data_IF_265671849663
#
_entry.id   IF_265671849663
#
_cell.length_a   1.000
_cell.length_b   1.000
_cell.length_c   1.000
_cell.angle_alpha   90.00
_cell.angle_beta   90.00
_cell.angle_gamma   90.00
#
_symmetry.space_group_name_H-M   'P 1'
#
loop_
_entity.id
_entity.type
_entity.pdbx_description
1 polymer ?
#
# COMPACT_ATOMS: atom_id res chain seq x y z
N UNK A 1 -13.39 9.49 -29.57
CA UNK A 1 -12.46 9.90 -28.29
C UNK A 1 -11.42 9.06 -27.63
N UNK A 2 -10.04 9.26 -27.68
CA UNK A 2 -8.74 8.78 -27.14
C UNK A 2 -8.85 8.52 -26.01
N UNK A 3 -9.33 6.91 -25.20
CA UNK A 3 -9.30 6.84 -24.02
C UNK A 3 -7.43 6.60 -23.70
N UNK A 4 -7.61 7.98 -22.67
CA UNK A 4 -5.97 7.51 -22.40
C UNK A 4 -6.40 6.94 -20.91
N UNK A 5 -5.10 5.83 -21.46
CA UNK A 5 -5.09 4.60 -20.93
C UNK A 5 -4.82 4.55 -19.26
N UNK A 6 -4.63 5.68 -18.84
CA UNK A 6 -4.61 6.22 -17.16
C UNK A 6 -5.96 5.84 -16.38
N UNK A 7 -6.83 6.12 -17.32
CA UNK A 7 -7.96 6.49 -16.27
C UNK A 7 -8.78 5.90 -15.80
N UNK A 8 -8.35 4.48 -15.78
CA UNK A 8 -8.97 3.24 -14.74
C UNK A 8 -8.15 3.45 -13.82
N UNK A 9 -6.65 3.52 -13.54
CA UNK A 9 -6.02 3.13 -12.49
C UNK A 9 -5.87 4.62 -11.65
N UNK A 10 -6.32 5.69 -12.52
CA UNK A 10 -6.58 7.18 -11.67
C UNK A 10 -7.54 7.31 -10.99
N UNK A 11 -8.85 6.32 -12.07
CA UNK A 11 -10.30 6.08 -11.39
C UNK A 11 -10.52 5.43 -9.51
N UNK A 12 -9.83 4.37 -10.27
CA UNK A 12 -9.78 3.38 -8.32
C UNK A 12 -9.06 4.19 -7.62
N UNK A 13 -7.89 4.85 -7.75
CA UNK A 13 -7.40 5.56 -6.74
C UNK A 13 -8.40 7.06 -6.35
N UNK A 14 -8.67 7.43 -6.86
CA UNK A 14 -9.21 8.83 -7.03
C UNK A 14 -10.71 8.15 -6.01
N UNK A 15 -11.46 6.78 -6.09
CA UNK A 15 -12.84 6.39 -5.57
C UNK A 15 -12.17 5.84 -4.18
N UNK A 16 -11.17 5.01 -3.95
CA UNK A 16 -10.52 4.50 -2.53
C UNK A 16 -9.87 6.17 -1.47
N UNK A 17 -9.44 7.30 -2.65
CA UNK A 17 -9.47 8.42 -1.87
C UNK A 17 -10.09 8.98 -1.69
N UNK A 18 -11.48 9.03 -2.50
CA UNK A 18 -12.42 9.65 -1.78
C UNK A 18 -13.42 9.33 -0.79
N UNK A 19 -13.41 7.65 -0.76
CA UNK A 19 -13.45 6.89 0.15
C UNK A 19 -13.09 7.30 1.79
N UNK A 20 -12.09 7.37 1.83
CA UNK A 20 -10.87 7.64 3.22
C UNK A 20 -11.09 9.15 3.59
N UNK A 21 -11.57 9.54 2.84
CA UNK A 21 -11.64 11.06 3.11
C UNK A 21 -13.07 11.11 3.46
N UNK A 22 -14.12 10.31 3.18
CA UNK A 22 -15.23 10.42 3.52
C UNK A 22 -15.66 10.34 4.68
N UNK A 23 -14.74 8.93 5.15
CA UNK A 23 -14.73 8.16 5.99
C UNK A 23 -14.04 9.24 7.60
N UNK A 24 -12.55 9.45 7.49
CA UNK A 24 -11.92 9.75 8.40
C UNK A 24 -11.81 11.29 8.31
N UNK A 25 -12.06 11.98 6.96
CA UNK A 25 -12.04 13.94 6.29
C UNK A 25 -10.52 13.64 5.72
N UNK A 26 -9.87 15.23 5.78
CA UNK A 26 -8.89 15.00 4.72
C UNK A 26 -7.64 15.24 5.23
N UNK A 27 -7.65 15.49 6.80
CA UNK A 27 -6.37 15.81 7.16
C UNK A 27 -5.54 14.57 8.25
N UNK A 28 -6.28 13.60 8.20
CA UNK A 28 -5.51 12.19 8.40
C UNK A 28 -5.98 11.40 7.30
N UNK A 29 -5.87 11.47 5.96
CA UNK A 29 -6.21 10.94 4.37
C UNK A 29 -5.29 9.97 4.66
N UNK A 30 -3.28 10.87 4.38
CA UNK A 30 -2.34 10.42 4.26
C UNK A 30 -2.15 9.09 5.01
N UNK A 31 -2.40 9.42 6.48
CA UNK A 31 -2.55 7.90 7.61
C UNK A 31 -3.04 6.96 7.40
N UNK A 32 -4.78 7.18 6.48
CA UNK A 32 -5.42 6.41 7.09
C UNK A 32 -4.55 5.68 5.20
N UNK A 33 -4.28 6.05 4.51
CA UNK A 33 -3.90 5.30 3.08
C UNK A 33 -2.60 4.37 3.30
N UNK A 34 -1.52 5.19 4.29
CA UNK A 34 -0.71 4.45 5.21
C UNK A 34 -0.85 3.42 5.65
N UNK A 35 -2.19 3.72 6.35
CA UNK A 35 -2.52 2.16 7.30
C UNK A 35 -3.19 1.10 6.84
N UNK A 36 -3.20 1.46 5.22
CA UNK A 36 -4.22 0.35 4.52
C UNK A 36 -3.42 -0.85 4.30
N UNK A 37 -4.41 -2.31 4.00
CA UNK A 37 -3.28 -3.51 3.91
C UNK A 37 -2.83 -3.29 2.59
N UNK A 38 -1.82 -4.08 2.32
CA UNK A 38 -1.33 -4.49 1.02
C UNK A 38 -2.20 -4.39 0.05
N UNK A 39 -3.38 -5.58 0.39
CA UNK A 39 -4.27 -5.95 -0.37
C UNK A 39 -5.62 -5.26 -0.22
N UNK A 40 -5.67 -3.55 0.08
CA UNK A 40 -6.96 -3.05 -0.25
C UNK A 40 -6.99 -2.69 -1.57
N UNK A 41 -6.03 -2.44 -2.57
CA UNK A 41 -6.51 -2.42 -3.68
C UNK A 41 -7.26 -3.84 -4.51
N UNK A 42 -6.49 -4.61 -4.13
CA UNK A 42 -7.16 -6.10 -4.82
C UNK A 42 -8.18 -6.33 -4.61
N UNK A 43 -8.77 -6.37 -2.72
CA UNK A 43 -10.29 -6.10 -2.40
C UNK A 43 -10.89 -5.83 -3.82
N UNK A 44 -10.91 -3.95 -3.96
CA UNK A 44 -11.40 -3.26 -4.46
C UNK A 44 -11.83 -3.87 -5.50
N UNK A 45 -10.96 -4.35 -6.58
CA UNK A 45 -10.80 -4.82 -8.14
C UNK A 45 -11.52 -5.88 -7.80
N UNK A 46 -11.91 -6.88 -6.59
CA UNK A 46 -12.51 -8.26 -6.79
C UNK A 46 -14.21 -8.00 -6.52
N UNK A 47 -14.50 -6.30 -6.14
CA UNK A 47 -15.70 -5.99 -6.90
C UNK A 47 -16.52 -5.95 -8.33
N UNK A 48 -15.57 -6.20 -9.13
CA UNK A 48 -15.45 -5.82 -10.25
C UNK A 48 -15.82 -7.40 -11.25
N UNK A 49 -16.90 -7.39 -11.92
CA UNK A 49 -17.28 -8.94 -12.31
C UNK A 49 -16.14 -9.49 -13.44
N UNK A 50 -16.30 -8.53 -14.32
CA UNK A 50 -15.07 -8.74 -15.39
C UNK A 50 -13.82 -9.15 -14.74
N UNK A 51 -13.14 -8.16 -13.71
CA UNK A 51 -11.94 -8.62 -13.03
C UNK A 51 -11.70 -10.15 -12.19
N UNK A 52 -12.47 -10.08 -11.83
CA UNK A 52 -12.79 -11.42 -11.45
C UNK A 52 -13.15 -12.84 -12.18
N UNK A 53 -13.29 -12.30 -13.49
CA UNK A 53 -13.49 -13.53 -14.66
C UNK A 53 -12.19 -14.00 -15.23
N UNK A 54 -11.34 -12.65 -15.14
CA UNK A 54 -10.40 -12.48 -15.82
C UNK A 54 -8.89 -13.26 -15.23
N UNK A 55 -9.26 -12.83 -13.70
CA UNK A 55 -8.12 -13.43 -13.00
C UNK A 55 -8.14 -14.62 -12.34
N UNK A 56 -9.61 -15.35 -12.05
CA UNK A 56 -10.19 -16.76 -11.24
C UNK A 56 -10.75 -16.94 -11.91
N UNK A 57 -11.92 -16.58 -12.71
CA UNK A 57 -13.18 -17.04 -13.41
C UNK A 57 -13.96 -16.29 -12.45
N UNK A 58 -14.02 -17.41 -11.02
CA UNK A 58 -15.32 -16.84 -9.89
C UNK A 58 -14.27 -17.07 -8.67
N UNK A 59 -15.06 -15.96 -7.47
CA UNK A 59 -14.07 -15.54 -6.12
C UNK A 59 -14.23 -17.40 -5.36
N UNK A 60 -14.94 -18.14 -5.99
CA UNK A 60 -15.10 -19.18 -4.75
C UNK A 60 -13.59 -19.95 -5.47
N UNK A 61 -13.14 -20.03 -6.65
CA UNK A 61 -11.60 -19.94 -7.35
C UNK A 61 -10.41 -19.46 -6.79
N UNK A 62 -10.65 -18.23 -6.24
CA UNK A 62 -9.60 -16.95 -5.59
C UNK A 62 -8.47 -18.03 -5.24
N UNK A 63 -8.70 -19.14 -4.08
CA UNK A 63 -7.78 -19.61 -3.09
C UNK A 63 -6.44 -20.73 -4.20
N UNK A 64 -7.85 -21.09 -5.44
CA UNK A 64 -6.81 -22.07 -6.35
C UNK A 64 -5.65 -20.94 -7.30
N UNK A 65 -6.49 -20.03 -7.54
CA UNK A 65 -5.59 -19.29 -8.41
C UNK A 65 -4.25 -18.49 -7.44
N UNK A 66 -4.65 -18.09 -6.50
CA UNK A 66 -3.00 -17.78 -5.57
C UNK A 66 -2.26 -18.96 -5.22
N UNK A 67 -2.70 -20.09 -5.59
CA UNK A 67 -2.56 -21.21 -4.93
C UNK A 67 -1.26 -21.87 -6.33
N UNK A 68 -2.17 -21.84 -7.33
CA UNK A 68 -1.18 -21.66 -8.87
C UNK A 68 -0.25 -20.64 -9.06
N UNK A 69 -0.32 -19.39 -8.42
CA UNK A 69 0.99 -18.03 -9.09
C UNK A 69 1.70 -18.62 -8.00
N UNK A 70 1.67 -19.05 -6.61
CA UNK A 70 2.86 -19.40 -5.90
C UNK A 70 3.32 -20.84 -6.58
N UNK A 71 2.53 -22.19 -6.96
CA UNK A 71 3.36 -22.86 -7.70
C UNK A 71 4.77 -22.93 -8.05
N UNK A 72 4.24 -21.86 -9.42
CA UNK A 72 6.07 -21.55 -10.17
C UNK A 72 7.37 -21.14 -9.19
N UNK A 73 6.58 -20.44 -8.19
CA UNK A 73 7.33 -20.55 -6.89
C UNK A 73 8.23 -21.14 -6.23
N UNK A 74 7.39 -22.10 -6.10
CA UNK A 74 7.51 -22.97 -4.86
C UNK A 74 8.78 -24.00 -5.07
N UNK A 75 9.05 -23.65 -6.21
CA UNK A 75 10.58 -24.68 -6.43
C UNK A 75 11.53 -24.06 -5.64
N UNK A 76 11.49 -22.72 -5.62
CA UNK A 76 12.39 -21.62 -4.74
C UNK A 76 12.18 -21.03 -2.97
N UNK A 77 10.75 -22.36 -2.52
CA UNK A 77 10.25 -21.37 -1.83
C UNK A 77 10.65 -22.34 -0.36
N UNK A 78 10.91 -23.53 -0.04
CA UNK A 78 11.13 -24.21 1.42
C UNK A 78 11.85 -23.66 2.28
N UNK A 79 12.82 -22.73 2.22
CA UNK A 79 13.39 -21.78 3.00
C UNK A 79 12.15 -20.24 3.27
N UNK A 80 11.52 -20.43 3.57
CA UNK A 80 10.78 -18.72 4.12
C UNK A 80 10.03 -19.04 5.40
N UNK A 81 10.40 -19.20 6.02
CA UNK A 81 9.60 -18.40 7.16
C UNK A 81 9.55 -17.06 6.85
N UNK A 82 8.61 -15.79 6.46
CA UNK A 82 8.69 -14.73 6.04
C UNK A 82 9.17 -13.84 7.24
N UNK A 83 10.72 -13.49 7.20
CA UNK A 83 10.73 -12.24 7.84
C UNK A 83 10.17 -11.28 6.49
N UNK A 84 8.49 -10.51 6.97
CA UNK A 84 8.56 -9.76 6.01
C UNK A 84 9.06 -8.53 5.91
N UNK A 85 10.38 -8.24 5.34
CA UNK A 85 10.50 -7.31 5.20
C UNK A 85 9.51 -6.42 4.40
N UNK A 86 8.83 -5.58 4.77
CA UNK A 86 8.00 -4.85 4.00
C UNK A 86 8.66 -4.12 3.17
N UNK A 87 8.38 -3.82 1.80
CA UNK A 87 9.56 -3.44 0.66
C UNK A 87 9.09 -1.97 1.65
N UNK A 88 10.40 -1.17 1.69
CA UNK A 88 10.54 0.00 1.97
C UNK A 88 9.73 1.11 1.45
N UNK A 89 8.57 1.29 1.84
CA UNK A 89 7.86 2.04 0.69
C UNK A 89 8.83 3.29 0.63
N UNK A 90 9.23 4.28 -0.22
CA UNK A 90 9.79 5.14 -1.21
C UNK A 90 8.61 6.37 -0.85
N UNK A 91 8.24 6.98 0.15
CA UNK A 91 7.34 8.16 0.67
C UNK A 91 8.00 8.92 0.55
N UNK A 92 7.42 10.24 -0.52
CA UNK A 92 7.83 11.27 0.15
C UNK A 92 8.23 12.08 1.52
N UNK A 93 7.06 11.99 2.30
CA UNK A 93 7.02 11.73 3.34
C UNK A 93 7.32 10.36 4.23
N UNK A 94 8.06 11.05 6.04
CA UNK A 94 8.73 10.05 6.75
C UNK A 94 7.28 8.96 7.27
N UNK A 95 7.65 7.62 7.68
CA UNK A 95 6.37 6.80 8.26
C UNK A 95 6.08 7.93 9.66
N UNK A 96 5.31 6.95 9.98
CA UNK A 96 4.39 7.90 11.06
C UNK A 96 5.58 7.21 12.32
N UNK A 97 6.03 5.80 12.33
CA UNK A 97 7.13 5.56 13.18
C UNK A 97 8.19 6.37 12.89
N UNK A 98 8.94 6.80 11.81
CA UNK A 98 10.16 7.78 11.87
C UNK A 98 10.03 9.40 12.18
N UNK A 99 8.43 9.95 11.93
CA UNK A 99 7.78 11.26 12.48
C UNK A 99 7.93 11.40 13.55
N UNK A 100 7.70 10.10 14.51
CA UNK A 100 7.61 9.99 15.82
C UNK A 100 9.44 9.73 16.49
N UNK A 101 9.89 9.31 15.92
CA UNK A 101 11.79 9.07 16.22
C UNK A 101 11.86 10.31 16.08
N UNK A 102 11.83 11.37 14.68
CA UNK A 102 12.49 12.28 14.83
C UNK A 102 12.07 13.87 15.59
N UNK A 103 10.80 12.94 16.19
CA UNK A 103 10.48 14.13 17.49
C UNK A 103 10.45 14.26 18.30
N UNK A 104 11.33 13.42 18.71
CA UNK A 104 12.36 13.01 19.79
C UNK A 104 13.00 14.17 20.54
N UNK A 105 13.24 15.01 21.98
CA UNK A 105 13.64 15.90 21.76
C UNK A 105 15.06 15.62 21.98
N UNK A 106 15.84 14.33 22.28
CA UNK A 106 16.95 13.71 21.87
C UNK A 106 17.94 14.50 20.19
N UNK A 107 16.54 14.36 19.23
CA UNK A 107 16.84 14.46 17.94
C UNK A 107 16.80 16.46 17.94
N UNK A 108 15.72 17.34 18.11
CA UNK A 108 15.81 18.04 18.21
C UNK A 108 16.93 18.80 18.86
N UNK A 109 17.38 18.53 20.35
CA UNK A 109 19.02 18.69 20.61
C UNK A 109 19.86 18.76 19.93
N UNK A 110 19.68 17.55 18.74
CA UNK A 110 20.82 17.32 18.73
C UNK A 110 21.04 18.24 16.62
N UNK A 111 19.68 18.65 16.02
CA UNK A 111 19.51 19.52 15.09
C UNK A 111 19.75 21.02 15.45
N UNK A 112 19.41 21.55 16.58
CA UNK A 112 19.82 22.56 17.20
C UNK A 112 21.23 23.12 17.62
N UNK A 113 22.11 21.75 17.88
CA UNK A 113 23.89 22.06 18.21
C UNK A 113 24.33 21.76 17.16
N UNK A 114 23.96 20.87 15.94
CA UNK A 114 24.17 20.69 14.63
C UNK A 114 24.23 22.67 13.96
N UNK A 115 23.18 23.03 14.11
CA UNK A 115 23.06 24.25 13.82
C UNK A 115 24.12 25.65 14.43
N UNK A 116 24.34 25.30 15.87
CA UNK A 116 24.95 26.21 15.96
C UNK A 116 26.40 26.04 15.98
N UNK A 117 26.60 24.89 15.37
CA UNK A 117 28.38 24.62 14.88
C UNK A 117 28.38 24.94 13.17
N UNK A 118 27.92 25.58 12.91
CA UNK A 118 27.65 26.02 11.10
C UNK A 118 28.10 27.90 11.43
#
# INVERSE_FOLDING_TARGET
>A
MVARTNNELESLFHAMKHGERRRSGRKILTQDFEALPPAAALAQNLRHADYVHLVCGSLDRLAEAFAQLDAANRSRSIAVGAEQNAPMIESASLSTTDKKFVRREIFEDRVLSAAKCA
#
